data_IF_892350242999
#
_entry.id   IF_892350242999
#
_cell.length_a   1.000
_cell.length_b   1.000
_cell.length_c   1.000
_cell.angle_alpha   90.00
_cell.angle_beta   90.00
_cell.angle_gamma   90.00
#
_symmetry.space_group_name_H-M   'P 1'
#
loop_
_entity.id
_entity.type
_entity.pdbx_description
1 polymer ?
#
# COMPACT_ATOMS: atom_id res chain seq x y z
N UNK A 1 19.50 5.14 21.15
CA UNK A 1 19.40 4.59 20.44
C UNK A 1 18.38 5.42 19.40
N UNK A 2 18.41 5.38 18.02
CA UNK A 2 17.46 6.06 17.24
C UNK A 2 16.12 4.89 16.83
N UNK A 3 14.74 5.23 17.55
CA UNK A 3 13.84 4.31 17.42
C UNK A 3 13.48 4.27 15.92
N UNK A 4 13.15 3.03 15.76
CA UNK A 4 13.10 2.55 14.32
C UNK A 4 11.74 2.87 14.03
N UNK A 5 10.67 3.22 15.04
CA UNK A 5 9.33 3.49 14.87
C UNK A 5 9.33 5.19 15.53
N UNK A 6 8.57 5.70 15.30
CA UNK A 6 7.84 7.11 15.60
C UNK A 6 6.72 6.17 16.80
N UNK A 7 6.65 7.62 17.51
CA UNK A 7 5.43 7.70 18.67
C UNK A 7 4.43 6.88 17.79
N UNK A 8 3.68 5.76 19.12
CA UNK A 8 2.53 4.99 18.65
C UNK A 8 1.23 6.66 18.34
N UNK A 9 0.64 6.40 17.17
CA UNK A 9 -0.20 7.48 16.54
C UNK A 9 -1.55 7.79 17.41
N UNK A 10 -2.02 9.01 17.77
CA UNK A 10 -3.16 9.09 18.91
C UNK A 10 -4.36 8.94 18.12
N UNK A 11 -4.53 8.16 16.68
CA UNK A 11 -5.97 8.09 15.78
C UNK A 11 -5.73 7.10 15.60
N UNK A 12 -7.04 6.11 15.28
CA UNK A 12 -6.95 5.54 15.08
C UNK A 12 -7.21 5.07 13.83
N UNK A 13 -7.58 5.82 13.11
CA UNK A 13 -7.77 6.21 11.39
C UNK A 13 -7.89 7.51 11.40
N UNK A 14 -6.53 8.02 10.37
CA UNK A 14 -6.73 9.26 10.23
C UNK A 14 -7.11 9.74 8.58
N UNK A 15 -7.96 10.42 8.35
CA UNK A 15 -8.60 10.58 7.01
C UNK A 15 -7.32 12.08 6.07
N UNK A 16 -6.01 11.05 6.21
CA UNK A 16 -5.01 12.56 5.19
C UNK A 16 -3.91 12.01 5.17
N UNK A 17 -2.54 12.30 4.92
CA UNK A 17 -1.77 11.92 4.70
C UNK A 17 -0.76 11.67 5.98
N UNK A 18 -0.84 12.03 6.71
CA UNK A 18 -0.54 11.54 8.54
C UNK A 18 -0.53 10.27 8.89
N UNK A 19 -0.26 9.59 9.64
CA UNK A 19 -0.29 8.16 10.28
C UNK A 19 -1.21 7.97 10.87
N UNK A 20 -2.29 7.03 10.47
CA UNK A 20 -3.19 6.24 11.52
C UNK A 20 -2.59 5.41 11.69
N UNK A 21 -3.63 5.02 13.12
CA UNK A 21 -2.68 3.89 13.78
C UNK A 21 -2.57 2.44 13.12
N UNK A 22 -4.16 2.29 12.10
CA UNK A 22 -4.41 1.25 11.47
C UNK A 22 -4.62 1.58 10.38
N UNK A 23 -5.11 3.13 9.79
CA UNK A 23 -6.11 3.34 8.12
C UNK A 23 -5.69 4.31 8.15
N UNK A 24 -5.22 4.79 6.99
CA UNK A 24 -4.88 6.26 6.22
C UNK A 24 -4.94 6.29 4.71
N UNK A 25 -4.58 7.56 4.25
CA UNK A 25 -4.42 7.61 2.75
C UNK A 25 -3.30 6.40 2.45
N UNK A 26 -2.50 6.24 2.89
CA UNK A 26 -1.16 5.23 2.22
C UNK A 26 -1.98 3.85 2.76
N UNK A 27 -2.29 3.79 3.40
CA UNK A 27 -3.50 2.14 3.49
C UNK A 27 -3.70 2.04 2.20
N UNK A 28 -4.71 2.77 1.99
CA UNK A 28 -5.36 2.94 0.86
C UNK A 28 -4.38 2.70 -0.63
N UNK A 29 -3.14 3.37 -0.75
CA UNK A 29 -2.36 3.09 -2.17
C UNK A 29 -1.97 1.46 -1.78
N UNK A 30 -1.82 1.49 -0.99
CA UNK A 30 -1.12 -0.26 -0.39
C UNK A 30 -2.39 -1.31 -0.82
N UNK A 31 -3.64 -1.10 -0.39
CA UNK A 31 -4.64 -2.02 -0.95
C UNK A 31 -4.84 -1.70 -2.79
N UNK A 32 -4.44 -0.62 -2.64
CA UNK A 32 -4.53 -0.73 -4.76
C UNK A 32 -3.63 -1.07 -4.94
N UNK A 33 -2.51 -1.13 -4.70
CA UNK A 33 -1.09 -1.54 -5.41
C UNK A 33 -0.94 -3.26 -4.91
N UNK A 34 -1.75 -3.86 -4.15
CA UNK A 34 -2.17 -4.82 -3.08
C UNK A 34 -3.40 -5.39 -5.00
N UNK A 35 -3.88 -4.61 -5.10
CA UNK A 35 -5.40 -5.28 -5.76
C UNK A 35 -4.43 -5.22 -7.79
N UNK A 36 -3.26 -4.27 -7.89
CA UNK A 36 -2.96 -4.23 -9.35
C UNK A 36 -2.00 -6.11 -9.42
N UNK A 37 -0.89 -5.86 -8.32
CA UNK A 37 -0.41 -7.48 -7.95
C UNK A 37 -1.33 -8.75 -8.22
N UNK A 38 -2.50 -8.18 -7.58
CA UNK A 38 -3.37 -9.72 -7.80
C UNK A 38 -3.87 -9.45 -9.23
N UNK A 39 -4.08 -8.81 -9.54
CA UNK A 39 -4.47 -8.70 -11.33
C UNK A 39 -3.69 -9.51 -11.73
N UNK A 40 -2.27 -9.04 -12.03
CA UNK A 40 -1.42 -9.65 -12.32
C UNK A 40 -1.05 -11.10 -11.94
N UNK A 41 -0.98 -11.30 -11.08
CA UNK A 41 -1.19 -12.60 -10.30
C UNK A 41 -2.38 -13.54 -11.41
N UNK A 42 -2.91 -13.08 -11.24
CA UNK A 42 -4.38 -13.83 -11.96
C UNK A 42 -4.19 -14.30 -13.12
N UNK A 43 -3.75 -12.84 -14.22
CA UNK A 43 -3.49 -13.02 -15.60
C UNK A 43 -2.53 -13.86 -15.96
N UNK A 44 -1.57 -14.54 -15.24
CA UNK A 44 0.17 -15.31 -15.44
C UNK A 44 -0.78 -16.84 -14.82
N UNK A 45 -2.11 -16.64 -13.97
CA UNK A 45 -2.53 -18.03 -13.52
C UNK A 45 -1.66 -18.31 -12.09
N UNK A 46 -1.42 -17.61 -11.24
CA UNK A 46 -0.46 -17.68 -10.42
C UNK A 46 -1.76 -18.25 -9.20
N UNK A 47 -1.59 -19.16 -8.74
CA UNK A 47 -2.40 -19.83 -7.55
C UNK A 47 -2.63 -18.85 -6.32
N UNK A 48 -4.44 -18.54 -5.67
CA UNK A 48 -4.49 -17.92 -4.52
C UNK A 48 -3.48 -17.52 -3.21
N UNK A 49 -3.05 -19.26 -2.87
CA UNK A 49 -2.18 -19.08 -1.94
C UNK A 49 -0.82 -18.79 -2.39
N UNK A 50 -0.44 -18.58 -3.38
CA UNK A 50 1.36 -18.56 -3.81
C UNK A 50 1.15 -16.62 -4.09
N UNK A 51 -0.13 -16.56 -4.32
CA UNK A 51 -0.53 -14.98 -4.09
C UNK A 51 -0.12 -14.18 -3.32
N UNK A 52 -1.09 -14.80 -2.24
CA UNK A 52 -0.82 -14.01 -0.68
C UNK A 52 0.61 -14.09 -0.44
N UNK A 53 1.13 -15.33 0.04
CA UNK A 53 2.88 -15.45 0.04
C UNK A 53 3.72 -14.22 -0.55
N UNK A 54 3.73 -14.33 -2.36
CA UNK A 54 4.00 -13.44 -2.89
C UNK A 54 3.97 -12.38 -2.72
N UNK A 55 2.53 -11.37 -2.17
CA UNK A 55 2.18 -10.12 -1.96
C UNK A 55 2.48 -10.32 -0.57
N UNK A 56 2.39 -10.78 0.36
CA UNK A 56 3.01 -10.77 1.60
C UNK A 56 4.15 -10.24 1.90
N UNK A 57 5.13 -11.17 0.79
CA UNK A 57 6.62 -10.83 0.81
C UNK A 57 7.00 -10.15 0.41
N UNK A 58 6.34 -9.34 -0.92
CA UNK A 58 6.41 -8.04 -1.60
C UNK A 58 6.03 -7.09 -0.26
N UNK A 59 5.08 -6.86 0.19
CA UNK A 59 4.37 -6.05 1.17
C UNK A 59 5.60 -5.63 2.41
N UNK A 60 6.04 -6.82 2.82
CA UNK A 60 7.20 -6.90 3.82
C UNK A 60 8.56 -5.81 3.33
N UNK A 61 8.78 -6.83 2.74
CA UNK A 61 9.77 -5.68 1.74
C UNK A 61 9.70 -4.48 1.49
N UNK A 62 8.68 -4.18 1.14
CA UNK A 62 8.72 -2.24 1.12
C UNK A 62 8.77 -1.81 2.13
N UNK A 63 8.06 -2.16 3.15
CA UNK A 63 7.38 -1.81 4.26
C UNK A 63 9.36 -1.62 5.05
N UNK A 64 10.11 -2.55 5.38
CA UNK A 64 11.23 -2.68 5.19
C UNK A 64 12.28 -1.13 4.79
N UNK A 65 12.21 -0.91 3.37
CA UNK A 65 12.51 0.12 2.54
C UNK A 65 11.83 1.19 3.05
N UNK A 66 10.63 1.58 3.90
CA UNK A 66 10.41 2.81 4.12
C UNK A 66 10.91 2.65 5.58
N UNK A 67 10.81 2.06 6.31
CA UNK A 67 11.45 1.79 7.59
C UNK A 67 13.40 2.58 7.46
N UNK A 68 13.64 2.15 6.23
CA UNK A 68 15.25 2.61 6.10
C UNK A 68 15.41 3.64 5.48
N UNK A 69 14.28 4.08 4.85
CA UNK A 69 14.24 5.71 4.56
C UNK A 69 13.83 6.58 5.70
N UNK A 70 13.04 5.98 6.76
CA UNK A 70 12.50 6.77 7.86
C UNK A 70 11.21 7.40 7.30
N UNK A 71 10.64 6.75 6.44
CA UNK A 71 9.19 7.03 5.69
C UNK A 71 7.96 6.66 7.12
N UNK A 72 8.02 5.26 7.20
CA UNK A 72 7.16 4.78 8.12
C UNK A 72 6.94 5.10 10.08
N UNK A 73 6.09 5.26 10.66
CA UNK A 73 5.97 6.08 11.37
C UNK A 73 5.38 5.41 12.79
N UNK A 74 4.74 4.21 12.75
CA UNK A 74 3.70 3.35 13.41
C UNK A 74 3.75 1.65 13.11
N UNK A 75 4.69 1.39 14.36
CA UNK A 75 4.26 -0.68 14.10
C UNK A 75 3.00 -1.05 13.34
N UNK A 76 2.21 -0.64 14.58
CA UNK A 76 0.48 -1.07 14.04
C UNK A 76 0.48 -0.68 12.47
N UNK A 77 0.80 0.16 12.02
CA UNK A 77 0.53 1.10 10.98
C UNK A 77 0.98 0.03 9.32
N UNK A 78 2.68 -0.32 9.73
CA UNK A 78 3.38 -1.22 9.16
C UNK A 78 2.39 -2.80 8.76
N UNK A 79 2.45 -3.10 9.68
CA UNK A 79 1.89 -4.09 9.94
C UNK A 79 -0.15 -4.02 9.37
N UNK A 80 -0.52 -3.60 9.36
CA UNK A 80 -1.98 -3.22 8.36
C UNK A 80 -1.72 -2.84 6.98
N UNK A 81 -0.58 -2.60 6.77
CA UNK A 81 -0.45 -1.94 5.29
C UNK A 81 -0.20 -2.89 4.44
N UNK A 82 0.59 -4.27 5.08
CA UNK A 82 1.26 -5.27 4.67
C UNK A 82 -0.52 -6.00 4.61
N UNK A 83 -1.22 -6.02 6.00
CA UNK A 83 -2.51 -6.70 5.74
C UNK A 83 -3.27 -6.63 4.38
N UNK A 84 -3.06 -5.07 4.26
CA UNK A 84 -4.42 -4.48 3.32
C UNK A 84 -3.62 -4.93 1.81
N UNK A 85 -2.12 -4.82 1.85
CA UNK A 85 -1.98 -5.20 0.59
C UNK A 85 -2.28 -6.58 0.06
N UNK A 86 -1.87 -7.33 1.02
CA UNK A 86 -2.41 -8.75 0.40
C UNK A 86 -4.02 -9.07 0.82
N UNK A 87 -4.60 -8.25 1.47
CA UNK A 87 -6.22 -8.54 1.01
C UNK A 87 -6.53 -7.40 -0.26
N UNK A 88 -5.88 -6.54 -0.74
CA UNK A 88 -6.66 -6.17 -2.21
C UNK A 88 -6.11 -7.23 -3.16
N UNK A 89 -4.98 -8.05 -3.27
CA UNK A 89 -4.39 -9.03 -4.44
C UNK A 89 -4.99 -9.91 -3.87
N UNK A 90 -5.50 -10.74 -2.84
CA UNK A 90 -6.68 -11.81 -2.59
C UNK A 90 -8.33 -11.50 -3.21
N UNK A 91 -8.26 -10.17 -3.08
CA UNK A 91 -9.86 -9.57 -3.14
C UNK A 91 -10.30 -9.85 -4.70
N UNK A 92 -9.05 -9.52 -5.41
CA UNK A 92 -9.30 -9.38 -6.77
C UNK A 92 -9.80 -10.56 -7.54
N UNK A 93 -8.65 -11.63 -7.34
CA UNK A 93 -8.82 -12.85 -7.62
C UNK A 93 -10.19 -13.39 -7.51
N UNK A 94 -11.05 -13.45 -6.10
CA UNK A 94 -12.42 -13.73 -6.04
C UNK A 94 -13.63 -13.02 -6.62
N UNK A 95 -13.03 -11.54 -6.85
CA UNK A 95 -14.14 -10.59 -7.61
C UNK A 95 -13.94 -10.27 -8.63
N UNK A 96 -13.20 -10.95 -9.31
CA UNK A 96 -13.02 -10.56 -11.32
C UNK A 96 -13.27 -11.40 -11.86
N UNK A 97 -14.53 -11.91 -12.53
CA UNK A 97 -14.73 -12.88 -13.26
C UNK A 97 -14.03 -12.62 -15.00
N UNK A 98 -13.32 -13.48 -15.13
CA UNK A 98 -12.67 -13.77 -16.35
C UNK A 98 -12.91 -13.88 -17.46
N UNK A 99 -14.34 -13.93 -17.73
CA UNK A 99 -14.58 -14.18 -19.16
C UNK A 99 -14.36 -13.00 -19.72
N UNK A 100 -14.44 -12.12 -19.33
CA UNK A 100 -13.18 -10.80 -20.88
C UNK A 100 -12.51 -10.09 -20.17
N UNK A 101 -11.40 -9.83 -21.10
CA UNK A 101 -9.73 -9.85 -20.94
C UNK A 101 -9.69 -8.48 -21.12
N UNK A 102 -10.39 -8.01 -22.07
CA UNK A 102 -10.61 -6.36 -22.54
C UNK A 102 -11.24 -5.95 -21.17
N UNK A 103 -11.97 -6.27 -20.40
CA UNK A 103 -12.49 -5.30 -19.02
C UNK A 103 -11.32 -5.45 -17.82
N UNK A 104 -10.14 -6.47 -17.71
CA UNK A 104 -8.91 -6.66 -16.96
C UNK A 104 -7.83 -5.67 -17.18
N UNK A 105 -7.97 -5.43 -18.66
CA UNK A 105 -7.25 -4.44 -18.89
C UNK A 105 -7.32 -2.98 -18.77
N UNK A 106 -8.44 -2.68 -18.49
CA UNK A 106 -9.06 -1.30 -18.22
C UNK A 106 -9.42 -1.22 -16.92
N UNK A 107 -9.67 -2.38 -16.08
CA UNK A 107 -9.56 -2.02 -14.55
C UNK A 107 -8.01 -1.66 -14.18
N UNK A 108 -6.83 -2.86 -14.92
CA UNK A 108 -5.53 -2.03 -14.48
C UNK A 108 -5.01 -1.02 -14.87
N UNK A 109 -5.56 -0.28 -15.94
CA UNK A 109 -5.05 1.13 -16.03
C UNK A 109 -6.12 2.06 -15.13
N UNK A 110 -6.92 2.12 -14.76
CA UNK A 110 -7.98 2.84 -13.72
C UNK A 110 -7.49 2.46 -12.81
N UNK A 111 -7.18 1.41 -12.29
CA UNK A 111 -6.55 1.59 -10.97
C UNK A 111 -5.19 1.94 -10.68
N UNK A 112 -4.68 1.95 -11.33
CA UNK A 112 -3.05 2.28 -11.83
C UNK A 112 -2.99 3.55 -12.02
N UNK A 113 -3.63 4.53 -12.59
CA UNK A 113 -4.13 5.74 -12.60
C UNK A 113 -4.43 6.49 -11.35
N UNK A 114 -5.44 6.16 -10.89
CA UNK A 114 -5.63 6.26 -9.65
C UNK A 114 -4.62 6.20 -8.61
N UNK A 115 -4.41 5.03 -8.19
CA UNK A 115 -2.68 4.27 -7.81
C UNK A 115 -1.88 5.60 -7.31
N UNK A 116 -1.09 5.57 -8.57
CA UNK A 116 0.28 6.60 -9.58
C UNK A 116 -0.63 8.14 -8.79
N UNK A 117 -1.69 8.55 -9.13
CA UNK A 117 -2.19 10.05 -8.72
C UNK A 117 -1.93 10.13 -7.09
N UNK A 118 -2.79 9.31 -6.68
CA UNK A 118 -2.76 9.36 -4.78
C UNK A 118 -1.00 9.14 -4.42
N UNK A 119 -0.24 8.43 -5.02
CA UNK A 119 0.92 8.32 -4.65
C UNK A 119 2.33 9.49 -4.78
N UNK A 120 1.77 10.24 -5.98
CA UNK A 120 2.23 11.52 -6.30
C UNK A 120 1.94 12.55 -5.08
N UNK A 121 0.27 12.51 -4.84
CA UNK A 121 -0.18 13.34 -3.66
C UNK A 121 0.62 13.24 -2.34
N UNK A 122 0.86 11.96 -1.81
CA UNK A 122 1.29 11.55 -0.92
C UNK A 122 2.87 11.94 -0.47
N UNK A 123 3.04 11.30 -1.72
CA UNK A 123 5.03 11.74 -2.06
C UNK A 123 4.81 13.47 -1.91
N UNK A 124 4.07 14.09 -2.22
CA UNK A 124 4.25 16.00 -2.43
C UNK A 124 4.61 16.20 -1.09
N UNK A 125 3.33 15.40 -0.16
CA UNK A 125 2.77 15.78 1.31
C UNK A 125 3.93 15.46 1.93
N UNK A 126 4.70 14.38 1.94
CA UNK A 126 6.26 13.89 2.72
C UNK A 126 7.14 14.55 2.47
N UNK A 127 7.67 15.38 0.90
CA UNK A 127 8.63 15.91 0.87
C UNK A 127 8.41 17.65 1.52
N UNK A 128 6.98 17.97 1.77
CA UNK A 128 6.86 19.43 2.01
C UNK A 128 7.09 19.11 3.56
N UNK A 129 6.45 18.01 4.33
CA UNK A 129 6.91 17.93 5.65
C UNK A 129 8.81 17.51 5.69
N UNK A 130 8.99 16.84 5.66
CA UNK A 130 11.05 16.61 5.41
C UNK A 130 11.34 17.88 5.30
N UNK A 131 10.94 19.17 4.08
CA UNK A 131 11.97 20.09 3.97
C UNK A 131 11.73 21.30 5.32
N UNK A 132 10.39 20.84 6.02
CA UNK A 132 9.71 21.74 6.76
C UNK A 132 10.65 20.99 8.37
N UNK A 133 10.91 19.91 8.45
CA UNK A 133 11.77 19.93 9.69
C UNK A 133 12.96 20.05 9.26
N UNK A 134 13.96 19.91 8.07
CA UNK A 134 15.15 20.24 8.06
C UNK A 134 15.51 21.54 7.77
N UNK A 135 14.80 22.52 7.95
CA UNK A 135 14.90 24.08 8.57
C UNK A 135 14.50 24.56 9.85
N UNK A 136 14.25 23.20 11.12
CA UNK A 136 14.42 23.29 12.24
C UNK A 136 15.66 22.77 13.05
#
# INVERSE_FOLDING_TARGET
MRRIFEQRASEIIHFGWEHGRFFDYWSFIHFLTGTLLGIIAVNIGIAPWTTLLCVAGIATLYEVLEIMLHVSEDAENVLFDIILTTAGAVFIQYSIDMTTSINIIWIFIGIGLIDLFLLSLGWRHYLKKKLHDAQK
#
